data_IF_925811116743
#
_entry.id   IF_925811116743
#
_cell.length_a   1.000
_cell.length_b   1.000
_cell.length_c   1.000
_cell.angle_alpha   90.00
_cell.angle_beta   90.00
_cell.angle_gamma   90.00
#
_symmetry.space_group_name_H-M   'P 1'
#
loop_
_entity.id
_entity.type
_entity.pdbx_description
1 polymer ?
#
# COMPACT_ATOMS: atom_id res chain seq x y z
N UNK A 1 3.69 20.09 6.49
CA UNK A 1 2.47 20.83 5.58
C UNK A 1 2.01 21.56 6.82
N UNK A 2 1.62 21.38 7.55
CA UNK A 2 1.01 21.79 8.81
C UNK A 2 2.14 22.70 9.27
N UNK A 3 3.20 22.36 9.74
CA UNK A 3 4.21 23.29 9.76
C UNK A 3 4.51 24.51 9.12
N UNK A 4 4.18 24.86 7.69
CA UNK A 4 4.29 25.64 6.89
C UNK A 4 3.35 26.49 7.11
N UNK A 5 2.15 26.25 7.42
CA UNK A 5 0.96 26.96 7.67
C UNK A 5 0.85 27.80 8.93
N UNK A 6 1.29 27.10 10.17
CA UNK A 6 1.76 27.44 11.30
C UNK A 6 2.95 28.66 11.23
N UNK A 7 4.21 28.22 10.22
CA UNK A 7 5.34 29.33 10.23
C UNK A 7 4.52 30.36 9.85
N UNK A 8 3.79 30.85 8.58
CA UNK A 8 3.22 31.78 7.62
C UNK A 8 1.99 32.28 8.66
N UNK A 9 0.96 31.89 9.79
CA UNK A 9 0.79 32.60 10.71
C UNK A 9 1.42 33.13 11.93
N UNK A 10 2.66 32.55 12.00
CA UNK A 10 3.31 33.55 12.77
C UNK A 10 3.56 32.74 14.03
N UNK A 11 2.79 31.34 14.24
CA UNK A 11 2.68 30.33 15.37
C UNK A 11 4.03 30.15 16.23
N UNK A 12 4.82 29.72 14.93
CA UNK A 12 5.86 28.81 15.12
C UNK A 12 7.00 30.60 14.67
N UNK A 13 8.16 30.09 15.25
CA UNK A 13 9.16 30.91 14.77
C UNK A 13 10.33 30.16 13.61
N UNK A 14 11.34 30.41 12.68
CA UNK A 14 11.90 29.63 11.50
C UNK A 14 12.84 28.38 12.36
N UNK A 15 13.35 28.65 13.22
CA UNK A 15 14.19 27.35 13.84
C UNK A 15 13.23 26.14 14.47
N UNK A 16 11.85 26.63 15.27
CA UNK A 16 11.10 25.54 15.79
C UNK A 16 10.63 25.17 14.45
N UNK A 17 10.36 25.72 12.88
CA UNK A 17 9.83 25.00 12.28
C UNK A 17 11.42 24.15 11.91
N UNK A 18 12.05 24.30 11.96
CA UNK A 18 13.25 23.82 10.80
C UNK A 18 13.58 22.50 11.94
N UNK A 19 13.91 22.90 12.86
CA UNK A 19 13.24 21.42 14.11
C UNK A 19 12.50 20.26 13.95
N UNK A 20 11.00 20.76 13.58
CA UNK A 20 10.50 19.90 13.45
C UNK A 20 10.48 19.40 11.76
N UNK A 21 11.41 19.59 11.23
CA UNK A 21 11.43 18.90 9.73
C UNK A 21 12.08 18.14 10.22
N UNK A 22 13.37 18.44 10.55
CA UNK A 22 14.57 17.67 10.67
C UNK A 22 14.24 16.57 11.78
N UNK A 23 13.07 16.60 13.16
CA UNK A 23 13.28 15.87 13.74
C UNK A 23 12.07 14.35 13.05
N UNK A 24 11.05 14.83 12.13
CA UNK A 24 10.63 13.99 10.92
C UNK A 24 11.44 12.96 10.52
N UNK A 25 12.90 13.12 10.15
CA UNK A 25 13.48 12.19 9.00
C UNK A 25 14.70 11.68 10.30
N UNK A 26 14.12 10.72 11.29
CA UNK A 26 15.15 10.23 12.49
C UNK A 26 16.00 9.14 11.97
N UNK A 27 15.87 8.35 10.89
CA UNK A 27 16.33 7.67 9.88
C UNK A 27 16.60 7.25 9.36
N UNK A 28 17.13 5.87 8.43
CA UNK A 28 17.61 5.73 7.12
C UNK A 28 15.63 5.05 6.73
N UNK A 29 15.79 5.65 5.52
CA UNK A 29 14.32 5.14 5.18
C UNK A 29 13.75 6.08 3.58
N UNK A 30 12.50 5.81 3.70
CA UNK A 30 11.25 6.56 2.54
C UNK A 30 10.40 7.16 3.88
N UNK A 31 9.54 8.28 3.41
CA UNK A 31 8.64 8.65 4.01
C UNK A 31 7.52 7.59 5.14
N UNK A 32 7.47 8.14 6.33
CA UNK A 32 6.92 7.23 7.02
C UNK A 32 5.63 7.21 7.07
N UNK A 33 4.85 8.49 6.20
CA UNK A 33 3.13 8.47 6.12
C UNK A 33 2.85 7.48 5.06
N UNK A 34 1.32 7.32 5.10
CA UNK A 34 0.91 6.89 3.92
C UNK A 34 1.42 8.14 2.42
N UNK A 35 2.65 8.63 1.95
CA UNK A 35 2.71 9.44 0.94
C UNK A 35 3.07 8.35 -0.06
N UNK A 36 3.43 8.65 -1.05
CA UNK A 36 3.73 7.75 -2.46
C UNK A 36 4.55 6.44 -2.17
N UNK A 37 5.64 6.99 -1.22
CA UNK A 37 7.07 5.47 -1.21
C UNK A 37 5.94 4.41 -0.18
N UNK A 38 5.39 4.59 0.75
CA UNK A 38 4.27 3.55 1.11
C UNK A 38 3.20 3.02 0.40
N UNK A 39 2.58 3.96 -0.19
CA UNK A 39 1.54 3.84 -1.56
C UNK A 39 2.22 2.39 -2.24
N UNK A 40 3.04 2.76 -3.20
CA UNK A 40 3.61 2.04 -4.30
C UNK A 40 4.27 0.93 -3.52
N UNK A 41 5.01 0.86 -2.24
CA UNK A 41 5.56 -0.25 -1.70
C UNK A 41 4.53 -1.08 -1.89
N UNK A 42 2.95 -0.77 -0.85
CA UNK A 42 2.38 -1.78 -0.25
C UNK A 42 1.46 -2.33 -1.90
N UNK A 43 1.14 -1.27 -3.17
CA UNK A 43 1.03 -1.84 -4.25
C UNK A 43 1.73 -2.61 -5.09
N UNK A 44 2.94 -2.65 -4.94
CA UNK A 44 4.01 -3.58 -5.47
C UNK A 44 3.75 -5.12 -4.67
N UNK A 45 3.79 -5.15 -3.28
CA UNK A 45 2.66 -6.55 -2.31
C UNK A 45 1.42 -6.58 -3.16
N UNK A 46 0.52 -5.94 -3.07
CA UNK A 46 -0.56 -6.04 -3.57
C UNK A 46 -0.70 -6.96 -5.20
N UNK A 47 0.17 -5.97 -6.08
CA UNK A 47 0.26 -6.50 -7.38
C UNK A 47 0.70 -7.86 -7.27
N UNK A 48 1.41 -8.59 -6.21
CA UNK A 48 1.80 -9.92 -5.89
C UNK A 48 3.67 -9.51 -6.13
N UNK A 49 4.15 -8.31 -6.91
CA UNK A 49 5.36 -8.44 -6.75
C UNK A 49 6.79 -8.18 -6.02
N UNK A 50 5.98 -8.38 -4.51
CA UNK A 50 7.02 -8.56 -4.07
C UNK A 50 6.76 -9.47 -3.27
N UNK A 51 7.94 -10.28 -2.07
CA UNK A 51 7.27 -11.37 -0.58
C UNK A 51 6.56 -10.85 0.13
N UNK A 52 5.21 -11.95 0.73
CA UNK A 52 4.24 -11.10 1.45
C UNK A 52 4.94 -10.12 2.45
N UNK A 53 4.56 -9.62 3.38
CA UNK A 53 5.13 -8.54 4.56
C UNK A 53 5.95 -7.88 4.05
N UNK A 54 6.57 -7.54 2.78
CA UNK A 54 7.81 -7.13 3.20
C UNK A 54 7.67 -5.60 2.94
N UNK A 55 6.09 -5.06 2.50
CA UNK A 55 6.36 -3.79 2.00
C UNK A 55 6.31 -2.59 3.09
N UNK A 56 5.62 -2.87 4.57
CA UNK A 56 6.03 -2.27 5.42
C UNK A 56 6.95 -2.36 6.49
N UNK A 57 7.68 -3.37 6.46
CA UNK A 57 8.82 -3.32 7.23
C UNK A 57 10.02 -2.29 7.44
N UNK A 58 9.99 -1.20 8.31
CA UNK A 58 10.67 -0.60 8.79
C UNK A 58 12.10 -0.26 8.03
N UNK A 59 12.64 0.23 7.18
CA UNK A 59 14.46 0.26 6.62
C UNK A 59 15.15 -0.04 7.44
N UNK A 60 15.67 0.21 8.96
CA UNK A 60 16.22 0.20 10.26
C UNK A 60 16.08 -1.63 10.61
N UNK A 61 14.44 -2.15 10.63
CA UNK A 61 14.73 -3.90 11.18
C UNK A 61 15.56 -4.35 10.44
N UNK A 62 15.86 -5.20 11.18
CA UNK A 62 16.64 -6.53 11.33
C UNK A 62 15.90 -7.07 9.92
N UNK A 63 14.66 -7.32 9.88
CA UNK A 63 13.34 -8.45 9.22
C UNK A 63 13.51 -7.84 7.61
N UNK A 64 14.07 -6.23 7.25
CA UNK A 64 14.14 -5.98 5.90
C UNK A 64 15.14 -6.30 5.36
N UNK A 65 16.66 -6.79 6.46
CA UNK A 65 17.85 -7.42 5.41
C UNK A 65 17.51 -9.30 5.39
N UNK A 66 16.59 -9.34 6.19
CA UNK A 66 15.75 -10.98 5.91
C UNK A 66 15.25 -11.19 4.90
N UNK A 67 14.32 -10.54 5.05
CA UNK A 67 12.89 -10.64 3.59
C UNK A 67 14.23 -9.86 2.20
N UNK A 68 15.21 -9.47 1.88
CA UNK A 68 15.89 -9.36 1.13
C UNK A 68 17.02 -10.53 0.99
N UNK A 69 17.02 -11.22 1.66
CA UNK A 69 18.02 -12.86 1.96
C UNK A 69 17.01 -13.63 0.93
N UNK A 70 15.55 -13.51 1.70
CA UNK A 70 14.57 -14.37 1.04
C UNK A 70 14.16 -14.10 -0.41
N UNK A 71 14.12 -12.85 -0.51
CA UNK A 71 13.86 -12.70 -2.20
C UNK A 71 15.11 -12.74 -3.00
N UNK A 72 16.11 -13.27 -2.55
CA UNK A 72 17.34 -13.43 -3.25
C UNK A 72 17.34 -15.00 -3.29
N UNK A 73 16.72 -15.83 -2.89
CA UNK A 73 16.84 -17.09 -2.80
C UNK A 73 15.28 -17.04 -4.20
N UNK A 74 14.31 -16.47 -3.66
CA UNK A 74 13.29 -16.71 -4.26
C UNK A 74 13.18 -16.12 -6.28
N UNK A 75 14.17 -15.50 -6.41
CA UNK A 75 14.26 -14.49 -7.57
C UNK A 75 14.75 -16.01 -8.69
N UNK A 76 16.02 -16.59 -7.64
CA UNK A 76 16.77 -18.17 -8.21
C UNK A 76 15.75 -18.81 -9.17
N UNK A 77 14.52 -19.28 -7.70
CA UNK A 77 13.48 -20.57 -8.29
C UNK A 77 12.49 -19.75 -9.50
N UNK A 78 12.09 -18.88 -9.31
CA UNK A 78 11.55 -17.98 -10.70
C UNK A 78 11.91 -17.57 -11.78
N UNK A 79 13.53 -17.51 -11.89
CA UNK A 79 14.35 -17.83 -13.40
C UNK A 79 14.01 -19.24 -14.01
N UNK A 80 13.84 -20.25 -13.17
CA UNK A 80 13.95 -21.73 -13.25
C UNK A 80 12.24 -22.28 -13.35
N UNK A 81 11.61 -21.48 -13.08
CA UNK A 81 9.90 -21.65 -12.86
C UNK A 81 9.48 -21.08 -14.40
N UNK A 82 10.36 -20.20 -15.16
CA UNK A 82 10.49 -19.20 -16.20
C UNK A 82 8.79 -18.00 -15.61
N UNK A 83 9.14 -17.69 -14.08
CA UNK A 83 7.71 -16.83 -14.34
C UNK A 83 7.75 -15.37 -14.06
N UNK A 84 7.46 -15.13 -15.08
CA UNK A 84 7.78 -13.24 -15.47
C UNK A 84 6.53 -12.64 -15.36
N UNK A 85 7.25 -11.69 -14.88
CA UNK A 85 6.42 -10.40 -14.81
C UNK A 85 4.78 -10.17 -15.05
N UNK A 86 4.67 -10.36 -16.70
CA UNK A 86 3.42 -10.51 -17.15
C UNK A 86 2.61 -12.14 -16.56
N UNK A 87 2.99 -12.71 -16.14
CA UNK A 87 2.39 -14.12 -15.05
C UNK A 87 1.65 -13.54 -13.86
N UNK A 88 1.85 -12.57 -13.70
CA UNK A 88 1.62 -11.89 -12.10
C UNK A 88 0.98 -10.88 -11.99
N UNK A 89 1.48 -9.67 -12.49
CA UNK A 89 1.01 -8.39 -13.10
C UNK A 89 -0.57 -8.61 -14.26
N UNK A 90 -1.66 -9.23 -13.81
CA UNK A 90 -2.36 -9.53 -14.07
C UNK A 90 -3.52 -8.35 -13.93
N UNK A 91 -4.72 -8.18 -15.44
CA UNK A 91 -5.62 -7.45 -15.29
C UNK A 91 -6.65 -7.82 -13.56
N UNK A 92 -6.36 -8.73 -12.86
CA UNK A 92 -6.86 -8.94 -12.06
C UNK A 92 -5.83 -8.57 -10.89
N UNK A 93 -4.29 -8.84 -10.64
CA UNK A 93 -3.99 -8.10 -10.08
C UNK A 93 -3.74 -6.85 -9.70
N UNK A 94 -3.87 -5.65 -10.81
CA UNK A 94 -4.44 -4.27 -10.69
C UNK A 94 -5.88 -3.99 -10.55
N UNK A 95 -6.80 -5.01 -10.54
CA UNK A 95 -7.90 -4.70 -9.78
C UNK A 95 -7.99 -4.94 -8.38
N UNK A 96 -7.26 -6.00 -8.21
CA UNK A 96 -6.62 -6.22 -6.36
C UNK A 96 -5.73 -5.05 -5.88
N UNK A 97 -5.03 -4.50 -6.30
CA UNK A 97 -4.24 -3.20 -5.98
C UNK A 97 -4.84 -1.77 -6.17
N UNK A 98 -6.40 -1.58 -6.95
CA UNK A 98 -7.27 -0.95 -6.80
C UNK A 98 -7.72 -0.78 -5.49
N UNK A 99 -8.23 -1.95 -4.68
CA UNK A 99 -8.77 -1.80 -4.10
C UNK A 99 -7.99 -1.94 -2.53
N UNK A 100 -6.96 -2.42 -2.45
CA UNK A 100 -5.84 -2.23 -1.59
C UNK A 100 -5.55 -0.98 -1.40
N UNK A 101 -4.88 0.23 -2.87
CA UNK A 101 -5.41 1.17 -2.26
C UNK A 101 -6.30 1.88 -1.94
N UNK A 102 -7.25 1.75 -2.13
CA UNK A 102 -8.33 2.39 -1.66
C UNK A 102 -8.47 2.45 0.24
N UNK A 103 -8.20 0.62 0.17
CA UNK A 103 -8.22 0.24 1.64
C UNK A 103 -7.22 1.25 2.76
N UNK A 104 -5.74 1.14 1.93
CA UNK A 104 -5.06 1.69 2.89
C UNK A 104 -5.04 3.49 2.54
N UNK A 105 -5.76 4.11 1.71
CA UNK A 105 -5.75 5.94 1.73
C UNK A 105 -4.22 6.04 0.40
N UNK A 106 -4.47 5.33 -0.27
CA UNK A 106 -3.22 5.96 -0.82
C UNK A 106 -3.26 6.76 -1.86
N UNK A 107 -1.49 7.20 -2.19
CA UNK A 107 -0.93 8.35 -2.59
C UNK A 107 -2.39 8.24 -4.07
N UNK A 108 -2.26 9.39 -4.49
CA UNK A 108 -2.96 10.14 -6.16
C UNK A 108 -2.20 9.83 -7.30
N UNK A 109 -0.36 9.34 -6.73
CA UNK A 109 0.20 9.21 -7.65
C UNK A 109 -0.21 7.99 -8.10
N UNK A 110 -0.80 7.05 -7.77
CA UNK A 110 -1.16 6.00 -7.69
C UNK A 110 -1.70 5.46 -8.98
N UNK A 111 -2.45 5.92 -9.24
CA UNK A 111 -3.26 6.00 -10.79
C UNK A 111 -2.41 6.08 -11.64
N UNK A 112 -1.55 7.38 -11.93
CA UNK A 112 -0.43 7.63 -12.95
C UNK A 112 0.53 6.59 -13.10
N UNK A 113 1.16 5.94 -11.45
CA UNK A 113 2.05 5.11 -12.16
C UNK A 113 1.72 3.12 -12.58
N UNK A 114 0.37 2.77 -11.65
CA UNK A 114 0.07 1.51 -11.77
C UNK A 114 -0.48 1.37 -13.60
N UNK A 115 -1.23 2.90 -14.31
CA UNK A 115 -1.67 3.08 -15.16
C UNK A 115 -0.19 2.70 -16.49
N UNK A 116 0.57 3.11 -16.03
CA UNK A 116 2.12 3.39 -17.02
C UNK A 116 2.69 2.07 -16.75
N UNK A 117 2.70 1.31 -15.48
CA UNK A 117 2.96 -0.31 -15.19
C UNK A 117 2.48 -1.03 -16.66
N UNK A 118 0.60 -0.72 -16.26
CA UNK A 118 -0.06 -1.96 -17.04
C UNK A 118 -0.03 -1.96 -18.34
N UNK A 119 0.28 -0.22 -19.08
CA UNK A 119 0.41 0.05 -20.55
C UNK A 119 1.56 -1.04 -20.74
N UNK A 120 2.46 -1.04 -20.33
CA UNK A 120 4.16 -1.86 -20.34
C UNK A 120 3.73 -3.03 -20.56
N UNK A 121 2.98 -3.40 -19.93
CA UNK A 121 2.68 -5.41 -20.03
C UNK A 121 1.40 -5.29 -20.54
N UNK A 122 0.77 -3.92 -21.72
CA UNK A 122 -0.47 -4.33 -22.47
C UNK A 122 -1.51 -4.91 -22.08
N UNK A 123 -1.40 -4.62 -20.41
CA UNK A 123 -2.95 -4.93 -19.59
C UNK A 123 -3.84 -3.92 -20.02
N UNK A 124 -5.09 -3.97 -20.43
CA UNK A 124 -6.24 -2.85 -20.46
C UNK A 124 -6.20 -2.31 -19.04
N UNK A 125 -6.16 -1.14 -18.57
CA UNK A 125 -6.21 -0.57 -17.21
C UNK A 125 -6.26 0.97 -17.73
N UNK A 126 -7.27 1.94 -17.11
CA UNK A 126 -7.52 3.06 -17.34
C UNK A 126 -8.07 4.27 -15.97
N UNK A 127 -8.66 5.42 -15.95
CA UNK A 127 -8.69 6.06 -14.48
C UNK A 127 -10.13 5.78 -14.19
N UNK A 128 -11.03 5.36 -15.26
CA UNK A 128 -12.11 4.65 -15.09
C UNK A 128 -12.09 3.79 -13.87
N UNK A 129 -11.71 2.95 -14.02
CA UNK A 129 -11.67 1.40 -13.35
C UNK A 129 -10.81 1.94 -11.69
N UNK A 130 -10.31 3.00 -11.67
CA UNK A 130 -9.91 3.68 -10.14
C UNK A 130 -11.14 3.82 -9.50
N UNK A 131 -12.13 4.65 -10.63
CA UNK A 131 -13.55 4.53 -9.79
C UNK A 131 -14.29 3.53 -9.58
N UNK A 132 -14.52 2.73 -10.54
CA UNK A 132 -15.23 1.77 -10.94
C UNK A 132 -14.66 0.60 -9.81
N UNK A 133 -14.13 0.48 -9.35
CA UNK A 133 -13.30 -0.82 -8.61
C UNK A 133 -12.77 -0.21 -7.25
N UNK A 134 -12.53 1.42 -7.35
CA UNK A 134 -11.89 1.47 -6.07
C UNK A 134 -12.90 2.30 -5.07
N UNK A 135 -13.87 3.05 -5.35
CA UNK A 135 -14.28 4.08 -4.65
C UNK A 135 -15.78 3.42 -3.63
N UNK A 136 -16.10 2.20 -3.64
CA UNK A 136 -16.79 1.90 -2.60
C UNK A 136 -16.26 1.24 -1.47
N UNK A 137 -14.78 0.98 -1.55
CA UNK A 137 -14.08 0.21 -0.65
C UNK A 137 -14.05 1.43 0.40
N UNK A 138 -13.87 0.93 1.64
CA UNK A 138 -13.48 1.63 2.78
C UNK A 138 -12.12 2.20 3.04
N UNK A 139 -11.78 3.12 3.50
CA UNK A 139 -10.67 3.40 4.26
C UNK A 139 -10.52 2.75 6.03
N UNK A 140 -8.98 1.52 5.85
CA UNK A 140 -8.78 0.90 6.77
C UNK A 140 -7.87 1.01 7.56
N UNK A 141 -6.96 1.93 6.70
CA UNK A 141 -5.61 2.20 7.37
C UNK A 141 -5.30 3.62 8.36
N UNK A 142 -5.13 3.68 9.26
CA UNK A 142 -5.10 5.02 10.31
C UNK A 142 -4.25 5.44 9.83
N UNK A 143 -3.44 5.88 8.70
CA UNK A 143 -2.09 6.76 8.82
C UNK A 143 -2.37 7.80 8.17
N UNK A 144 -1.43 9.27 8.90
CA UNK A 144 -1.17 9.94 7.94
C UNK A 144 -0.78 9.95 6.55
N UNK A 145 -1.64 10.97 5.85
CA UNK A 145 -2.38 12.25 6.15
C UNK A 145 -3.84 11.85 6.15
N UNK A 146 -4.21 10.52 5.95
CA UNK A 146 -5.24 10.70 6.18
C UNK A 146 -6.17 10.21 7.76
N UNK A 147 -5.19 9.88 8.54
CA UNK A 147 -5.42 9.38 9.89
C UNK A 147 -4.16 9.67 11.17
N UNK A 148 -3.82 9.31 11.58
CA UNK A 148 -2.80 9.45 13.04
C UNK A 148 -1.44 8.57 13.28
N UNK A 149 -1.50 7.65 12.73
CA UNK A 149 -0.02 6.54 13.14
C UNK A 149 0.46 6.96 11.54
N UNK A 150 1.55 6.07 11.79
CA UNK A 150 2.92 6.24 11.38
C UNK A 150 3.17 5.15 10.82
N UNK A 151 4.04 4.96 9.90
CA UNK A 151 4.92 3.33 8.81
C UNK A 151 4.90 2.04 10.02
N UNK A 152 5.90 2.81 11.07
CA UNK A 152 6.16 1.87 12.13
C UNK A 152 5.29 1.03 12.62
N UNK A 153 3.77 1.84 13.09
CA UNK A 153 2.65 1.03 13.43
C UNK A 153 2.26 0.28 12.63
N UNK A 154 2.18 0.51 11.29
CA UNK A 154 1.11 -0.71 10.28
C UNK A 154 2.05 -1.42 10.07
N UNK A 155 3.59 -1.49 10.07
CA UNK A 155 4.09 -2.81 10.00
C UNK A 155 3.41 -3.40 11.56
N UNK A 156 3.86 -3.01 12.56
CA UNK A 156 3.44 -3.69 13.78
C UNK A 156 1.96 -4.28 13.81
N UNK A 157 0.84 -3.68 12.97
CA UNK A 157 -0.79 -4.04 13.27
C UNK A 157 -0.54 -5.23 11.93
N UNK A 158 0.67 -5.69 11.01
CA UNK A 158 0.00 -6.65 10.46
C UNK A 158 0.30 -6.18 8.84
N UNK A 159 0.48 -4.82 8.76
CA UNK A 159 1.04 -4.30 6.98
C UNK A 159 -0.27 -4.25 6.11
N UNK A 160 0.31 -4.83 5.19
CA UNK A 160 -0.40 -5.17 3.81
C UNK A 160 -1.15 -6.62 3.89
N UNK A 161 -0.53 -7.88 4.43
CA UNK A 161 -1.46 -8.58 4.49
C UNK A 161 -2.12 -8.58 5.65
N UNK A 162 -2.44 -8.12 6.30
CA UNK A 162 -3.45 -7.93 7.30
C UNK A 162 -4.69 -6.93 6.90
N UNK A 163 -4.41 -5.85 6.13
CA UNK A 163 -5.43 -5.21 4.92
C UNK A 163 -6.20 -6.06 4.48
N UNK A 164 -5.48 -7.14 3.29
CA UNK A 164 -6.05 -8.06 2.22
C UNK A 164 -6.78 -8.87 2.77
N UNK A 165 -6.73 -9.22 3.96
CA UNK A 165 -7.42 -10.49 5.18
C UNK A 165 -8.25 -9.90 5.30
N UNK A 166 -8.95 -8.65 6.09
CA UNK A 166 -9.93 -7.76 6.45
C UNK A 166 -10.61 -7.60 4.87
N UNK A 167 -10.21 -7.47 3.98
CA UNK A 167 -10.90 -6.71 2.57
C UNK A 167 -11.40 -8.28 2.30
N UNK A 168 -10.40 -9.43 2.19
CA UNK A 168 -11.16 -11.07 1.96
C UNK A 168 -12.22 -11.22 2.66
N UNK A 169 -11.92 -10.86 4.34
CA UNK A 169 -13.41 -11.48 5.26
C UNK A 169 -14.54 -10.72 4.78
N UNK A 170 -14.60 -9.48 4.59
CA UNK A 170 -15.71 -8.73 4.01
C UNK A 170 -16.53 -8.97 2.84
N UNK A 171 -15.30 -9.48 1.33
CA UNK A 171 -15.58 -10.45 0.13
C UNK A 171 -15.48 -8.86 -0.90
N UNK A 172 -14.50 -8.04 -0.31
CA UNK A 172 -14.16 -6.78 -0.80
C UNK A 172 -12.75 -7.07 -1.85
N UNK A 173 -12.63 -8.38 -1.61
CA UNK A 173 -10.96 -8.35 -2.47
C UNK A 173 -11.21 -9.07 -3.90
N UNK A 174 -11.38 -8.92 -5.23
CA UNK A 174 -11.93 -9.56 -6.10
C UNK A 174 -11.66 -10.37 -6.56
N UNK A 175 -9.86 -10.47 -6.27
CA UNK A 175 -9.22 -11.91 -7.33
C UNK A 175 -8.87 -11.77 -5.99
N UNK A 176 -8.84 -13.32 -5.17
CA UNK A 176 -7.98 -13.65 -4.40
C UNK A 176 -7.50 -14.40 -4.59
N UNK A 177 -7.62 -15.39 -5.58
CA UNK A 177 -6.71 -16.00 -6.54
C UNK A 177 -5.27 -15.81 -7.86
N UNK A 178 -5.45 -14.44 -7.25
CA UNK A 178 -4.43 -14.06 -8.19
C UNK A 178 -3.04 -14.74 -7.98
N UNK A 179 -2.30 -14.70 -8.92
CA UNK A 179 -0.89 -15.50 -8.61
C UNK A 179 0.46 -14.26 -8.11
N UNK A 180 1.12 -14.49 -7.13
CA UNK A 180 2.34 -13.71 -6.86
C UNK A 180 3.49 -14.54 -7.04
N UNK A 181 4.30 -14.07 -6.96
CA UNK A 181 6.19 -14.13 -7.42
C UNK A 181 6.65 -15.24 -6.54
N UNK A 182 6.12 -15.24 -5.13
CA UNK A 182 6.19 -16.75 -4.74
C UNK A 182 5.57 -18.27 -4.75
N UNK A 183 5.08 -17.88 -5.76
CA UNK A 183 4.29 -19.04 -5.97
C UNK A 183 2.90 -19.61 -5.62
N UNK A 184 2.55 -18.83 -5.08
CA UNK A 184 1.17 -18.77 -4.02
C UNK A 184 0.32 -18.07 -4.42
N UNK A 185 -1.21 -18.01 -4.38
CA UNK A 185 -1.84 -17.18 -4.38
C UNK A 185 -2.13 -15.52 -3.57
N UNK A 186 -1.95 -14.52 -3.48
CA UNK A 186 -2.53 -13.31 -3.10
C UNK A 186 -3.38 -13.82 -1.54
N UNK A 187 -4.40 -14.21 -2.16
CA UNK A 187 -5.19 -14.74 -0.85
C UNK A 187 -4.59 -16.03 0.08
N UNK A 188 -4.51 -16.98 -0.43
CA UNK A 188 -3.49 -18.08 0.37
C UNK A 188 -2.63 -17.30 1.09
N UNK A 189 -1.81 -16.67 0.80
CA UNK A 189 -0.82 -15.27 1.34
C UNK A 189 -1.17 -14.87 2.95
N UNK A 190 -2.36 -14.13 2.03
CA UNK A 190 -3.05 -13.15 3.38
C UNK A 190 -4.26 -14.28 4.33
N UNK A 191 -4.58 -15.39 4.02
CA UNK A 191 -5.25 -15.93 4.97
C UNK A 191 -4.84 -16.67 6.33
N UNK A 192 -3.59 -16.35 6.69
CA UNK A 192 -3.38 -16.72 8.18
C UNK A 192 -3.39 -15.48 8.95
N UNK A 193 -3.00 -13.80 8.01
CA UNK A 193 -2.28 -12.89 8.27
C UNK A 193 -3.35 -12.36 10.02
N UNK A 194 -2.80 -12.49 10.88
CA UNK A 194 -3.68 -11.76 12.18
C UNK A 194 -2.99 -10.05 11.71
N UNK A 195 -4.29 -8.62 12.61
CA UNK A 195 -4.40 -7.86 12.68
C UNK A 195 -4.12 -7.33 13.81
N UNK A 196 -2.49 -7.06 14.42
CA UNK A 196 -2.09 -6.83 15.69
C UNK A 196 -3.09 -5.82 16.25
N UNK A 197 -3.20 -4.73 15.97
CA UNK A 197 -3.51 -3.60 16.12
C UNK A 197 -4.71 -2.95 15.41
N UNK A 198 -6.19 -3.13 15.91
CA UNK A 198 -7.27 -2.05 15.35
C UNK A 198 -7.08 -0.84 14.99
N UNK A 199 -6.90 -0.01 15.95
CA UNK A 199 -6.69 1.40 16.28
C UNK A 199 -5.72 1.64 14.77
N UNK A 200 -4.60 1.21 14.60
CA UNK A 200 -4.25 1.29 12.92
C UNK A 200 -4.66 0.05 11.82
N UNK A 201 -5.32 -0.59 11.91
CA UNK A 201 -5.57 -1.20 10.74
C UNK A 201 -7.01 -1.72 10.88
N UNK A 202 -8.13 -0.78 10.67
CA UNK A 202 -9.28 -0.91 11.21
C UNK A 202 -10.16 -2.16 10.38
N UNK A 203 -11.48 -2.23 11.01
CA UNK A 203 -12.54 -3.41 10.10
C UNK A 203 -12.94 -2.91 9.37
N UNK A 204 -13.83 -3.83 7.88
CA UNK A 204 -14.96 -3.16 7.13
C UNK A 204 -15.92 -2.55 7.90
N UNK A 205 -16.85 -3.60 9.27
CA UNK A 205 -17.58 -2.98 9.57
C UNK A 205 -17.59 -1.39 10.51
N UNK A 206 -16.08 -1.28 10.79
CA UNK A 206 -15.80 -0.09 11.46
C UNK A 206 -14.74 0.59 11.18
N UNK A 207 -14.80 0.97 9.99
CA UNK A 207 -13.44 1.77 9.00
C UNK A 207 -13.78 3.50 9.51
N UNK A 208 -12.66 3.89 8.73
CA UNK A 208 -12.38 5.52 9.09
C UNK A 208 -13.27 6.32 8.06
N UNK A 209 -13.76 5.47 6.96
CA UNK A 209 -14.27 6.39 5.91
C UNK A 209 -14.73 5.27 5.18
N UNK A 210 -16.48 5.35 4.92
CA UNK A 210 -17.13 4.49 4.16
C UNK A 210 -16.95 4.11 2.71
N UNK A 211 -16.38 5.38 2.46
CA UNK A 211 -15.50 5.18 0.90
C UNK A 211 -14.58 6.10 0.62
N UNK A 212 -13.25 5.66 0.27
CA UNK A 212 -11.89 6.41 -0.11
C UNK A 212 -11.35 5.88 -1.00
N UNK A 213 -12.35 5.63 -2.43
CA UNK A 213 -11.14 5.41 -3.90
C UNK A 213 -11.74 6.70 -4.33
N UNK A 214 -10.61 6.66 -5.40
CA UNK A 214 -10.48 7.87 -6.34
C UNK A 214 -12.17 8.13 -7.23
N UNK A 215 -12.29 9.30 -7.30
CA UNK A 215 -13.30 10.14 -7.98
C UNK A 215 -12.30 10.02 -9.47
N UNK A 216 -12.44 9.44 -10.36
CA UNK A 216 -12.45 10.14 -11.51
C UNK A 216 -13.31 11.28 -12.39
N UNK A 217 -12.72 12.55 -12.53
CA UNK A 217 -13.94 13.65 -12.91
C UNK A 217 -13.66 13.77 -14.29
N UNK A 218 -14.84 14.25 -15.13
CA UNK A 218 -14.79 14.40 -16.51
C UNK A 218 -15.76 15.73 -16.59
N UNK A 219 -15.03 15.88 -17.53
CA UNK A 219 -16.09 17.66 -18.24
C UNK A 219 -15.50 18.09 -19.93
N UNK A 220 -15.95 18.71 -20.68
CA UNK A 220 -16.40 19.48 -22.28
C UNK A 220 -14.93 19.92 -22.27
#
# INVERSE_FOLDING_TARGET
WESRQRLSAGEIGYDEFMDIVASSAPSTGYCNTMGTATTMNSLAEALGMQLPGSAAIPAPYRERGQIAYETGKRIVDMVHEDLKPSDVMTRQAFENAIVVNSAIGGSTNAPIHLNAIARHLGVPLDNDDWQTVGLKVPLLVNLQPSGEYLGEDYHHAGGVPAVVAELMKAGLLPHPDAMTVNGNTIGANCSAAVNENLDVIRTVAEPLKANAGFINLRGN
#
